data_IF_977615755296
#
_entry.id   IF_977615755296
#
_cell.length_a   1.000
_cell.length_b   1.000
_cell.length_c   1.000
_cell.angle_alpha   90.00
_cell.angle_beta   90.00
_cell.angle_gamma   90.00
#
_symmetry.space_group_name_H-M   'P 1'
#
loop_
_entity.id
_entity.type
_entity.pdbx_description
1 polymer ?
#
# COMPACT_ATOMS: atom_id res chain seq x y z
N UNK A 1 -13.50 14.17 9.70
CA UNK A 1 -12.99 13.30 11.08
C UNK A 1 -13.72 11.75 10.81
N UNK A 2 -12.72 11.01 11.00
CA UNK A 2 -13.50 9.87 11.42
C UNK A 2 -14.54 9.37 12.83
N UNK A 3 -15.55 8.92 12.52
CA UNK A 3 -16.19 8.28 13.73
C UNK A 3 -15.75 7.35 14.63
N UNK A 4 -16.13 7.94 15.79
CA UNK A 4 -15.07 7.12 17.12
C UNK A 4 -15.51 6.01 17.23
N UNK A 5 -16.74 5.62 16.53
CA UNK A 5 -17.58 4.17 16.56
C UNK A 5 -16.50 3.33 16.04
N UNK A 6 -16.41 3.77 14.36
CA UNK A 6 -15.48 3.17 13.22
C UNK A 6 -14.36 2.81 13.88
N UNK A 7 -13.02 3.67 14.51
CA UNK A 7 -12.09 3.49 14.89
C UNK A 7 -12.05 2.63 16.15
N UNK A 8 -13.03 2.44 17.25
CA UNK A 8 -13.09 1.23 17.75
C UNK A 8 -13.20 0.17 17.16
N UNK A 9 -14.19 -0.36 16.50
CA UNK A 9 -14.24 -1.19 15.60
C UNK A 9 -13.29 -2.16 14.74
N UNK A 10 -12.24 -0.86 13.54
CA UNK A 10 -11.24 -1.19 13.58
C UNK A 10 -10.09 -1.92 14.32
N UNK A 11 -10.26 -1.25 15.50
CA UNK A 11 -8.90 -1.80 16.57
C UNK A 11 -9.63 -2.86 17.53
N UNK A 12 -10.83 -2.90 17.32
CA UNK A 12 -11.20 -4.30 18.13
C UNK A 12 -11.21 -5.56 17.04
N UNK A 13 -11.42 -5.56 16.05
CA UNK A 13 -11.04 -6.91 14.85
C UNK A 13 -9.47 -6.69 14.17
N UNK A 14 -9.02 -5.77 14.10
CA UNK A 14 -7.76 -5.84 13.15
C UNK A 14 -6.49 -5.57 14.24
N UNK A 15 -6.78 -4.51 14.82
CA UNK A 15 -5.69 -3.90 16.13
C UNK A 15 -5.32 -2.67 15.23
N UNK A 16 -5.85 -2.40 13.94
CA UNK A 16 -5.13 -1.33 13.18
C UNK A 16 -6.04 0.12 13.13
N UNK A 17 -5.82 1.14 12.82
CA UNK A 17 -7.07 1.79 12.41
C UNK A 17 -7.34 2.20 11.18
N UNK A 18 -8.56 2.88 10.87
CA UNK A 18 -9.51 2.92 9.53
C UNK A 18 -8.35 3.20 8.25
N UNK A 19 -7.39 4.31 9.11
CA UNK A 19 -6.42 4.78 8.13
C UNK A 19 -5.38 3.85 7.87
N UNK A 20 -4.99 3.33 8.69
CA UNK A 20 -4.07 1.96 8.40
C UNK A 20 -4.37 0.73 7.52
N UNK A 21 -5.72 0.64 7.28
CA UNK A 21 -6.65 -0.25 7.01
C UNK A 21 -6.63 -0.11 5.23
N UNK A 22 -7.10 0.66 5.54
CA UNK A 22 -7.06 1.87 4.19
C UNK A 22 -5.77 1.72 3.31
N UNK A 23 -4.68 1.86 4.16
CA UNK A 23 -3.22 2.19 3.40
C UNK A 23 -2.88 0.39 3.20
N UNK A 24 -3.38 -0.39 3.95
CA UNK A 24 -2.96 -1.76 3.65
C UNK A 24 -4.15 -2.31 2.15
N UNK A 25 -4.51 -1.83 2.31
CA UNK A 25 -5.67 -2.27 0.46
C UNK A 25 -5.28 -1.51 -0.37
N UNK A 26 -4.72 -0.60 -0.30
CA UNK A 26 -3.91 0.35 -1.60
C UNK A 26 -2.48 -0.72 -1.98
N UNK A 27 -2.07 -0.68 -0.48
CA UNK A 27 -0.73 -1.81 -1.09
C UNK A 27 -1.14 -2.74 -1.60
N UNK A 28 -2.14 -3.66 -1.06
CA UNK A 28 -2.46 -5.39 -1.74
C UNK A 28 -2.74 -5.08 -3.07
N UNK A 29 -3.67 -3.48 -3.50
CA UNK A 29 -4.48 -3.75 -4.91
C UNK A 29 -3.15 -3.26 -5.46
N UNK A 30 -2.16 -2.35 -5.14
CA UNK A 30 -0.73 -2.02 -6.25
C UNK A 30 0.35 -3.60 -5.95
N UNK A 31 0.52 -4.66 -5.51
CA UNK A 31 0.96 -5.45 -5.17
C UNK A 31 0.11 -6.44 -6.17
N UNK A 32 -1.15 -6.76 -6.52
CA UNK A 32 -1.83 -7.38 -7.38
C UNK A 32 -1.36 -7.08 -8.98
N UNK A 33 -1.51 -5.65 -8.90
CA UNK A 33 -0.96 -4.75 -10.12
C UNK A 33 0.29 -4.89 -10.58
N UNK A 34 1.21 -5.30 -9.41
CA UNK A 34 2.56 -5.31 -10.09
C UNK A 34 2.70 -6.79 -10.85
N UNK A 35 1.96 -7.79 -10.19
CA UNK A 35 2.23 -9.09 -10.48
C UNK A 35 1.36 -9.26 -11.74
N UNK A 36 0.07 -8.47 -11.60
CA UNK A 36 -0.53 -9.12 -13.24
C UNK A 36 0.17 -8.44 -15.15
N UNK A 37 0.99 -7.02 -14.54
CA UNK A 37 1.05 -5.89 -15.77
C UNK A 37 2.32 -6.42 -15.80
N UNK A 38 2.60 -5.85 -16.82
CA UNK A 38 4.01 -5.36 -17.41
C UNK A 38 4.03 -4.37 -17.80
N UNK A 39 3.33 -3.21 -17.26
CA UNK A 39 3.36 -1.63 -17.42
C UNK A 39 3.64 -0.82 -16.54
N UNK A 40 3.61 -1.17 -15.04
CA UNK A 40 3.29 -0.49 -14.13
C UNK A 40 5.03 0.41 -14.19
N UNK A 41 4.70 1.72 -14.23
CA UNK A 41 6.58 2.40 -13.83
C UNK A 41 6.02 2.61 -12.62
N UNK A 42 7.05 3.14 -11.67
CA UNK A 42 7.67 3.40 -10.88
C UNK A 42 6.75 4.88 -9.90
N UNK A 43 6.49 5.72 -11.57
CA UNK A 43 6.07 6.94 -10.99
C UNK A 43 4.76 6.36 -10.73
N UNK A 44 4.15 6.08 -11.59
CA UNK A 44 2.47 5.68 -11.33
C UNK A 44 1.88 4.67 -10.20
N UNK A 45 3.10 3.82 -9.19
CA UNK A 45 3.00 3.03 -8.34
C UNK A 45 2.76 4.18 -7.26
N UNK A 46 3.84 5.45 -7.21
CA UNK A 46 3.96 6.31 -6.41
C UNK A 46 2.36 7.32 -6.18
N UNK A 47 1.78 7.55 -7.16
CA UNK A 47 0.62 8.06 -7.56
C UNK A 47 -0.38 7.57 -7.00
N UNK A 48 -0.40 6.04 -7.15
CA UNK A 48 -1.83 4.91 -6.57
C UNK A 48 -1.67 5.04 -5.28
N UNK A 49 -0.06 4.93 -4.62
CA UNK A 49 -0.29 5.01 -2.98
C UNK A 49 -0.45 6.50 -2.53
N UNK A 50 -0.52 7.54 -3.63
CA UNK A 50 -0.66 8.68 -2.96
C UNK A 50 0.25 8.85 -1.73
N UNK A 51 2.01 8.66 -2.07
CA UNK A 51 3.30 8.89 -1.38
C UNK A 51 4.07 10.30 -2.21
N UNK A 52 4.89 10.84 -1.51
CA UNK A 52 5.27 12.00 -1.91
C UNK A 52 6.42 11.70 -3.15
N UNK A 53 7.11 10.10 -2.57
CA UNK A 53 8.22 10.09 -3.58
C UNK A 53 8.81 8.70 -3.43
N UNK A 54 9.41 7.98 -4.63
CA UNK A 54 9.94 6.69 -4.62
C UNK A 54 10.03 5.69 -3.47
N UNK A 55 11.15 6.68 -2.49
CA UNK A 55 11.48 6.46 -1.19
C UNK A 55 10.47 6.15 -0.09
N UNK A 56 9.44 6.72 0.15
CA UNK A 56 8.27 6.66 0.73
C UNK A 56 7.48 5.63 0.43
N UNK A 57 7.17 5.47 -1.22
CA UNK A 57 6.47 4.36 -1.02
C UNK A 57 7.32 3.03 -1.08
N UNK A 58 8.59 3.15 -1.60
CA UNK A 58 9.03 1.44 -1.12
C UNK A 58 8.70 1.59 0.56
N UNK A 59 9.52 2.23 1.02
CA UNK A 59 9.16 1.84 2.60
C UNK A 59 7.58 1.80 3.32
N UNK A 60 6.75 2.19 2.92
CA UNK A 60 5.26 1.74 3.23
C UNK A 60 4.85 0.45 2.72
N UNK A 61 5.17 0.00 1.32
CA UNK A 61 5.23 -0.90 0.51
C UNK A 61 5.92 -2.30 1.23
N UNK A 62 6.86 -2.02 1.23
CA UNK A 62 7.19 -3.45 2.29
C UNK A 62 7.28 -3.41 3.65
N UNK A 63 6.62 -2.25 4.26
CA UNK A 63 5.75 -2.08 5.53
C UNK A 63 4.64 -3.03 5.74
N UNK A 64 3.30 -2.74 4.43
CA UNK A 64 2.24 -3.62 4.19
C UNK A 64 2.35 -4.84 3.25
N UNK A 65 3.68 -4.95 2.97
CA UNK A 65 3.21 -6.01 1.44
C UNK A 65 4.67 -7.61 2.38
N UNK A 66 5.23 -6.60 3.16
CA UNK A 66 6.42 -7.49 3.63
C UNK A 66 7.46 -7.89 2.08
N UNK A 67 7.41 -7.09 1.32
CA UNK A 67 8.44 -7.46 -0.50
C UNK A 67 9.10 -6.03 -0.60
N UNK A 68 10.05 -5.67 -0.96
CA UNK A 68 10.65 -4.58 -1.46
C UNK A 68 9.99 -4.75 -2.64
N UNK A 69 9.84 -3.68 -3.65
CA UNK A 69 8.62 -3.55 -4.42
C UNK A 69 9.84 -3.75 -6.25
N UNK A 70 11.31 -3.64 -5.87
CA UNK A 70 12.23 -3.56 -6.83
C UNK A 70 12.22 -5.48 -6.77
N UNK A 71 12.24 -6.07 -6.00
CA UNK A 71 12.50 -7.10 -6.20
C UNK A 71 10.99 -7.67 -7.34
N UNK A 72 9.64 -7.27 -7.38
CA UNK A 72 8.75 -7.44 -8.21
C UNK A 72 8.88 -6.74 -9.83
N UNK A 73 9.82 -5.92 -9.75
CA UNK A 73 9.93 -5.02 -11.00
C UNK A 73 10.93 -5.41 -11.69
N UNK A 74 11.13 -6.38 -11.71
CA UNK A 74 12.63 -6.85 -12.23
C UNK A 74 12.17 -7.80 -13.48
N UNK A 75 11.32 -7.91 -14.61
CA UNK A 75 11.60 -8.62 -15.43
C UNK A 75 11.41 -7.23 -16.98
N UNK A 76 12.48 -6.45 -16.72
CA UNK A 76 12.94 -6.61 -17.66
C UNK A 76 14.46 -7.13 -18.16
#
# INVERSE_FOLDING_TARGET
MIPGKLRKGFKLVYDITPYEYRQQCVYEYIYEQMKNSNYTTLSELVDMSNTQNVTEFAKQFKRYIGVDPKNLLKKE
#
